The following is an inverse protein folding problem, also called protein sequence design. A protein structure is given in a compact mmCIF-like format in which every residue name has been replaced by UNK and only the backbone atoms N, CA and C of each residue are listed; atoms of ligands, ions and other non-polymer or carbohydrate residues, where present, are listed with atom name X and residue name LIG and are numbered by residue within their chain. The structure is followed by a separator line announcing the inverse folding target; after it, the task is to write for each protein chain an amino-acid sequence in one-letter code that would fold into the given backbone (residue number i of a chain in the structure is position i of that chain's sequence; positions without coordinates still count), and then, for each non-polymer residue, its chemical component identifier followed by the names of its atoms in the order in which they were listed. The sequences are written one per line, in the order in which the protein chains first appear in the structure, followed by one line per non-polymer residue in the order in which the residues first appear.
data_IF_579183572510
#
_entry.id   IF_579183572510
#
_cell.length_a   1.000
_cell.length_b   1.000
_cell.length_c   1.000
_cell.angle_alpha   90.00
_cell.angle_beta   90.00
_cell.angle_gamma   90.00
#
_symmetry.space_group_name_H-M   'P 1'
#
loop_
_entity.id
_entity.type
_entity.pdbx_description
1 polymer ?
#
# COMPACT_ATOMS: atom_id res chain seq x y z
N UNK A 1 -26.61 -2.91 -6.48
CA UNK A 1 -25.30 -2.65 -7.05
C UNK A 1 -25.68 -2.31 -8.36
N UNK A 2 -24.88 -1.18 -9.19
CA UNK A 2 -24.79 -0.69 -10.05
C UNK A 2 -24.23 -1.22 -11.05
N UNK A 3 -25.08 -1.36 -12.37
CA UNK A 3 -24.35 -2.29 -13.62
C UNK A 3 -22.95 -1.83 -13.68
N UNK A 4 -22.50 -0.63 -13.33
CA UNK A 4 -20.99 0.02 -13.33
C UNK A 4 -20.08 -1.23 -12.66
N UNK A 5 -20.57 -1.41 -11.16
CA UNK A 5 -19.65 -2.02 -10.03
C UNK A 5 -19.39 -3.67 -10.91
N UNK A 6 -20.29 -4.67 -11.40
CA UNK A 6 -20.84 -5.89 -11.74
C UNK A 6 -19.60 -5.31 -13.15
N UNK A 7 -19.65 -4.52 -13.77
CA UNK A 7 -18.44 -4.78 -15.26
C UNK A 7 -17.11 -4.62 -14.64
N UNK A 8 -17.24 -4.01 -13.47
CA UNK A 8 -15.53 -3.49 -13.09
C UNK A 8 -15.16 -4.98 -12.54
N UNK A 9 -16.19 -5.62 -11.50
CA UNK A 9 -15.63 -6.84 -10.92
C UNK A 9 -15.04 -7.89 -11.96
N UNK A 10 -16.26 -7.35 -13.12
CA UNK A 10 -15.61 -8.31 -14.23
C UNK A 10 -14.53 -8.39 -14.92
N UNK A 11 -14.13 -7.00 -15.24
CA UNK A 11 -13.43 -6.49 -16.09
C UNK A 11 -11.93 -6.66 -15.04
N UNK A 12 -12.12 -6.70 -13.55
CA UNK A 12 -10.33 -6.85 -12.63
C UNK A 12 -10.27 -8.45 -12.64
N UNK A 13 -11.23 -9.24 -12.78
CA UNK A 13 -11.17 -11.11 -12.20
C UNK A 13 -10.77 -11.35 -13.30
N UNK A 14 -11.15 -10.81 -15.00
CA UNK A 14 -10.39 -11.44 -16.15
C UNK A 14 -9.23 -10.78 -16.87
N UNK A 15 -9.00 -9.55 -16.25
CA UNK A 15 -8.23 -8.77 -17.14
C UNK A 15 -6.71 -9.21 -16.67
N UNK A 16 -5.88 -8.84 -17.03
CA UNK A 16 -4.66 -8.50 -16.79
C UNK A 16 -4.37 -7.47 -16.15
N UNK A 17 -4.20 -7.44 -14.52
CA UNK A 17 -3.70 -6.73 -13.86
C UNK A 17 -2.18 -5.33 -14.02
N UNK A 18 -3.13 -4.34 -15.52
CA UNK A 18 -1.73 -3.13 -15.94
C UNK A 18 -2.54 -2.19 -16.79
N UNK A 19 -1.52 -0.78 -17.14
CA UNK A 19 -2.12 0.14 -17.00
C UNK A 19 -3.55 -0.21 -18.51
N UNK A 20 -3.30 -0.99 -19.31
CA UNK A 20 -5.02 -0.66 -19.93
C UNK A 20 -5.96 -1.40 -19.19
N UNK A 21 -5.97 -1.95 -18.22
CA UNK A 21 -6.99 -1.98 -17.19
C UNK A 21 -7.52 -1.14 -16.50
N UNK A 22 -6.11 -0.10 -15.80
CA UNK A 22 -6.99 1.61 -15.73
C UNK A 22 -7.36 1.83 -16.30
N UNK A 23 -7.08 2.05 -17.88
CA UNK A 23 -7.51 2.72 -18.95
C UNK A 23 -8.99 2.32 -19.04
N UNK A 24 -9.93 1.21 -18.79
CA UNK A 24 -11.16 0.47 -19.06
C UNK A 24 -11.85 1.28 -17.78
N UNK A 25 -11.02 1.02 -16.74
CA UNK A 25 -11.90 1.17 -14.84
C UNK A 25 -11.66 2.84 -15.25
N UNK A 26 -11.06 3.27 -16.02
CA UNK A 26 -11.03 4.66 -15.71
C UNK A 26 -12.33 5.81 -16.31
N UNK A 27 -12.56 5.22 -17.57
CA UNK A 27 -13.65 5.45 -18.64
C UNK A 27 -15.12 4.95 -18.17
N UNK A 28 -14.88 3.66 -17.57
CA UNK A 28 -15.82 2.92 -16.56
C UNK A 28 -16.44 4.34 -15.12
N UNK A 29 -15.26 4.79 -14.67
CA UNK A 29 -15.57 5.55 -13.56
C UNK A 29 -16.23 6.65 -13.85
N UNK A 30 -15.28 7.60 -15.04
CA UNK A 30 -15.60 8.80 -15.43
C UNK A 30 -17.07 8.70 -16.14
N UNK A 31 -17.73 7.31 -16.64
CA UNK A 31 -19.29 7.66 -17.52
C UNK A 31 -19.75 7.41 -16.06
N UNK A 32 -19.78 7.19 -14.92
CA UNK A 32 -21.12 6.46 -13.81
C UNK A 32 -21.16 8.24 -13.13
N UNK A 33 -22.41 7.92 -12.62
CA UNK A 33 -22.98 9.60 -11.76
C UNK A 33 -21.93 9.84 -11.00
N UNK A 34 -21.54 10.73 -10.57
CA UNK A 34 -20.69 11.69 -10.24
C UNK A 34 -20.65 11.20 -8.64
N UNK A 35 -21.91 10.95 -7.56
CA UNK A 35 -21.72 10.46 -6.23
C UNK A 35 -21.50 9.02 -6.50
N UNK A 36 -21.52 8.60 -7.09
CA UNK A 36 -21.14 6.77 -7.48
C UNK A 36 -19.51 7.21 -7.39
N UNK A 37 -18.78 7.77 -8.13
CA UNK A 37 -17.47 7.58 -8.65
C UNK A 37 -16.25 7.41 -7.47
N UNK A 38 -16.84 7.99 -6.83
CA UNK A 38 -15.44 7.89 -5.37
C UNK A 38 -15.59 6.45 -4.76
N UNK A 39 -16.47 5.68 -5.07
CA UNK A 39 -16.94 4.33 -4.33
C UNK A 39 -16.27 3.33 -5.32
N UNK A 40 -16.39 3.97 -7.07
CA UNK A 40 -16.00 2.94 -7.91
C UNK A 40 -14.37 2.93 -7.72
N UNK A 41 -13.97 4.19 -7.52
CA UNK A 41 -12.41 4.14 -7.28
C UNK A 41 -11.99 3.68 -6.60
N UNK A 42 -12.89 3.81 -5.12
CA UNK A 42 -12.44 2.72 -4.03
C UNK A 42 -12.59 1.44 -4.13
N UNK A 43 -13.50 0.62 -4.94
CA UNK A 43 -13.62 -0.51 -5.23
C UNK A 43 -12.42 -0.79 -6.34
N UNK A 44 -12.29 -0.03 -7.50
CA UNK A 44 -11.23 -0.28 -7.85
C UNK A 44 -9.86 -0.72 -7.93
N UNK A 45 -9.26 0.13 -6.68
CA UNK A 45 -8.55 -0.02 -6.12
C UNK A 45 -8.08 -1.47 -5.70
N UNK A 46 -9.38 -2.08 -4.35
CA UNK A 46 -9.70 -3.31 -3.82
C UNK A 46 -9.17 -3.88 -4.64
N UNK A 47 -10.23 -3.97 -5.75
CA UNK A 47 -10.08 -5.19 -6.42
C UNK A 47 -8.85 -5.52 -7.60
N UNK A 48 -8.42 -4.46 -7.78
CA UNK A 48 -7.31 -4.45 -8.59
C UNK A 48 -6.33 -4.85 -7.81
N UNK A 49 -5.60 -4.89 -6.66
CA UNK A 49 -4.80 -5.61 -5.64
C UNK A 49 -4.88 -6.58 -4.93
N UNK A 50 -6.19 -7.44 -4.49
CA UNK A 50 -7.01 -8.34 -3.96
C UNK A 50 -7.88 -9.73 -4.55
N UNK A 51 -7.62 -8.72 -6.24
CA UNK A 51 -8.16 -9.88 -7.18
C UNK A 51 -7.41 -11.05 -7.83
N UNK A 52 -7.42 -12.03 -7.74
CA UNK A 52 -6.74 -13.37 -8.91
C UNK A 52 -7.39 -12.59 -9.96
N UNK A 53 -6.31 -12.65 -10.95
CA UNK A 53 -7.08 -12.64 -12.21
C UNK A 53 -6.66 -14.04 -13.10
N UNK A 54 -7.69 -14.13 -13.88
CA UNK A 54 -7.36 -15.41 -14.95
C UNK A 54 -6.87 -14.73 -16.53
N UNK A 55 -6.37 -13.36 -16.61
CA UNK A 55 -5.42 -13.15 -17.56
C UNK A 55 -5.99 -12.95 -19.18
N UNK A 56 -7.59 -14.04 -19.15
CA UNK A 56 -7.60 -14.19 -20.20
C UNK A 56 -8.40 -13.28 -20.89
N UNK A 57 -9.03 -12.47 -20.74
CA UNK A 57 -9.79 -10.65 -21.37
C UNK A 57 -8.70 -10.01 -21.68
N UNK A 58 -8.57 -9.70 -23.26
CA UNK A 58 -8.04 -9.20 -23.50
C UNK A 58 -8.38 -7.65 -23.99
N UNK A 59 -7.95 -6.66 -23.25
CA UNK A 59 -7.82 -5.32 -23.52
C UNK A 59 -7.63 -4.67 -24.49
N UNK A 60 -7.96 -3.77 -25.02
CA UNK A 60 -7.61 -2.73 -25.73
C UNK A 60 -6.26 -2.34 -25.91
N UNK A 61 -5.11 -2.17 -26.08
CA UNK A 61 -4.13 -1.35 -25.49
C UNK A 61 -4.01 0.01 -25.81
N UNK A 62 -4.39 1.11 -24.80
CA UNK A 62 -4.82 2.22 -25.01
C UNK A 62 -3.39 2.98 -24.07
N UNK A 63 -2.72 2.56 -23.95
CA UNK A 63 -1.22 2.84 -23.85
C UNK A 63 -0.04 1.77 -23.27
N UNK A 64 1.01 2.38 -24.75
CA UNK A 64 1.57 1.31 -24.53
C UNK A 64 2.64 1.43 -23.60
N UNK A 65 3.76 -0.03 -23.61
CA UNK A 65 4.82 0.14 -22.40
C UNK A 65 5.76 1.50 -22.54
N UNK A 66 6.49 1.93 -23.87
CA UNK A 66 6.56 3.13 -23.56
C UNK A 66 6.19 4.68 -23.47
N UNK A 67 4.69 4.08 -23.66
CA UNK A 67 3.87 5.38 -23.32
C UNK A 67 4.29 5.59 -21.63
N UNK A 68 3.83 4.27 -20.98
CA UNK A 68 3.41 4.11 -19.92
C UNK A 68 4.97 4.39 -19.11
N UNK A 69 5.79 4.02 -19.60
CA UNK A 69 7.42 4.66 -18.44
C UNK A 69 7.61 5.85 -18.99
N UNK A 70 7.52 6.61 -20.21
CA UNK A 70 7.31 7.88 -19.97
C UNK A 70 6.66 9.10 -19.43
N UNK A 71 5.20 8.50 -19.28
CA UNK A 71 4.34 9.25 -18.31
C UNK A 71 4.96 9.10 -16.94
N UNK A 72 4.87 7.98 -16.53
CA UNK A 72 5.07 7.43 -15.12
C UNK A 72 6.56 8.18 -14.47
N UNK A 73 7.50 8.38 -15.74
CA UNK A 73 8.38 9.13 -15.50
C UNK A 73 8.36 10.92 -15.27
N UNK A 74 7.41 11.31 -16.04
CA UNK A 74 6.93 12.43 -15.95
C UNK A 74 5.76 12.79 -14.67
N UNK A 75 5.11 12.11 -14.51
CA UNK A 75 4.00 12.29 -13.64
C UNK A 75 3.61 11.89 -12.12
N UNK A 76 4.11 10.54 -12.16
CA UNK A 76 4.51 9.36 -10.98
C UNK A 76 4.65 10.67 -9.61
N UNK A 77 6.25 11.40 -9.83
CA UNK A 77 6.36 12.04 -8.19
C UNK A 77 5.31 13.24 -7.97
N UNK A 78 4.57 13.51 -9.22
CA UNK A 78 3.66 14.75 -9.04
C UNK A 78 2.26 13.80 -8.28
N UNK A 79 1.72 12.77 -8.49
CA UNK A 79 1.14 12.28 -8.29
C UNK A 79 1.04 11.53 -6.74
N UNK A 80 1.82 10.79 -6.05
CA UNK A 80 2.98 10.87 -5.37
C UNK A 80 2.80 12.13 -4.08
N UNK A 81 3.65 13.04 -4.89
CA UNK A 81 3.07 14.21 -3.84
C UNK A 81 1.73 14.53 -3.28
N UNK A 82 1.33 14.76 -4.45
CA UNK A 82 -0.30 14.70 -4.18
C UNK A 82 -1.08 13.92 -3.25
N UNK A 83 -1.06 12.57 -3.55
CA UNK A 83 -1.47 11.29 -2.34
C UNK A 83 -1.17 11.04 -1.31
N UNK A 84 0.29 11.70 -0.92
CA UNK A 84 1.00 11.91 0.45
C UNK A 84 0.16 13.40 1.00
N UNK A 85 0.01 14.57 0.48
CA UNK A 85 -0.41 15.62 1.06
C UNK A 85 -2.00 15.32 1.87
N UNK A 86 -2.99 14.49 0.19
CA UNK A 86 -4.55 13.78 0.53
C UNK A 86 -4.35 13.04 1.93
N UNK A 87 -3.51 12.11 2.14
CA UNK A 87 -2.96 11.09 3.49
C UNK A 87 -2.83 12.20 4.41
N UNK A 88 -2.16 13.07 4.84
CA UNK A 88 -1.95 14.03 5.87
C UNK A 88 -3.51 14.82 5.97
N UNK A 89 -4.03 14.89 5.42
CA UNK A 89 -5.69 15.62 6.27
C UNK A 89 -6.26 14.30 6.66
N UNK A 90 -6.07 13.09 6.62
CA UNK A 90 -6.55 12.38 7.30
C UNK A 90 -8.09 12.17 7.14
N UNK A 91 -8.48 12.47 6.21
CA UNK A 91 -10.22 12.54 5.62
C UNK A 91 -10.84 11.33 5.83
N UNK A 92 -12.33 11.17 5.79
CA UNK A 92 -12.75 9.97 5.79
C UNK A 92 -12.53 9.12 4.44
N UNK A 93 -12.75 8.49 4.37
CA UNK A 93 -12.43 7.44 2.98
C UNK A 93 -13.24 7.63 1.71
N UNK A 94 -14.31 8.66 1.98
CA UNK A 94 -15.63 8.79 0.82
C UNK A 94 -14.46 10.01 0.46
N UNK A 95 -14.28 11.04 1.33
CA UNK A 95 -14.27 12.78 1.02
C UNK A 95 -12.52 11.84 0.42
N UNK A 96 -11.56 11.33 0.96
CA UNK A 96 -10.33 11.30 0.39
C UNK A 96 -10.85 10.69 -1.19
N UNK A 97 -11.68 9.68 -1.65
CA UNK A 97 -11.67 9.34 -2.68
C UNK A 97 -12.25 10.37 -3.49
N UNK A 98 -12.85 11.30 -3.69
CA UNK A 98 -13.40 12.08 -4.02
C UNK A 98 -13.04 13.27 -4.10
N UNK A 99 -11.29 13.54 -3.37
CA UNK A 99 -10.66 14.50 -3.54
C UNK A 99 -9.77 13.95 -4.47
N UNK A 100 -9.36 12.94 -4.70
CA UNK A 100 -8.16 11.91 -5.28
C UNK A 100 -8.92 12.02 -6.88
N UNK A 101 -10.23 11.69 -6.94
CA UNK A 101 -11.01 10.99 -8.10
C UNK A 101 -11.13 12.91 -9.03
N UNK A 102 -11.12 13.86 -7.86
CA UNK A 102 -11.14 15.24 -8.64
C UNK A 102 -10.39 15.77 -9.45
N UNK A 103 -8.75 15.57 -8.10
CA UNK A 103 -7.53 15.90 -8.90
C UNK A 103 -7.62 14.87 -10.19
N UNK A 104 -7.42 13.90 -10.33
CA UNK A 104 -7.49 12.64 -11.43
C UNK A 104 -7.81 13.39 -12.44
N UNK A 105 -9.37 13.89 -12.27
CA UNK A 105 -10.13 14.10 -13.91
C UNK A 105 -9.53 15.97 -14.06
N UNK A 106 -9.83 16.68 -12.97
CA UNK A 106 -9.49 18.28 -13.30
C UNK A 106 -8.21 19.17 -13.24
N UNK A 107 -7.42 18.32 -12.37
CA UNK A 107 -6.05 18.92 -12.51
C UNK A 107 -5.84 19.15 -13.71
N UNK A 108 -5.12 20.57 -13.46
CA UNK A 108 -4.42 21.49 -14.76
C UNK A 108 -2.65 20.33 -15.07
N UNK A 109 -2.06 19.82 -13.90
CA UNK A 109 -1.07 18.87 -14.47
C UNK A 109 -1.07 17.77 -15.35
N UNK A 110 -2.28 17.41 -15.21
CA UNK A 110 -2.94 16.10 -16.11
C UNK A 110 -3.63 16.88 -17.57
N UNK A 111 -3.08 16.88 -18.38
CA UNK A 111 -3.37 17.81 -19.02
C UNK A 111 -4.53 16.70 -20.19
N UNK A 112 -4.50 15.30 -20.36
CA UNK A 112 -4.85 14.84 -21.09
C UNK A 112 -5.51 13.13 -20.23
N UNK A 113 -6.03 12.21 -20.96
CA UNK A 113 -7.16 11.32 -20.57
C UNK A 113 -5.63 10.52 -20.33
N UNK A 114 -4.62 9.93 -21.38
CA UNK A 114 -3.64 9.11 -20.78
C UNK A 114 -2.54 9.82 -19.62
N UNK A 115 -2.70 10.80 -19.36
CA UNK A 115 -1.79 11.31 -18.02
C UNK A 115 -2.45 11.13 -16.61
N UNK A 116 -4.14 11.07 -16.91
CA UNK A 116 -4.93 10.69 -15.78
C UNK A 116 -5.05 9.10 -15.43
N UNK A 117 -5.05 8.39 -16.89
CA UNK A 117 -5.11 6.85 -16.54
C UNK A 117 -3.56 6.73 -16.24
N UNK A 118 -2.62 7.12 -16.37
CA UNK A 118 -0.97 6.91 -15.90
C UNK A 118 -1.17 7.42 -13.93
N UNK A 119 -2.00 8.60 -13.96
CA UNK A 119 -2.07 8.62 -12.57
C UNK A 119 -2.94 7.65 -11.58
N UNK A 120 -4.23 7.41 -12.52
CA UNK A 120 -5.03 5.97 -11.75
C UNK A 120 -4.45 4.84 -11.94
N UNK A 121 -3.31 4.28 -12.59
CA UNK A 121 -2.49 3.40 -12.71
C UNK A 121 -1.70 3.02 -11.70
N UNK A 122 -0.54 4.79 -11.42
CA UNK A 122 0.13 4.99 -10.28
C UNK A 122 -0.13 4.83 -9.22
N UNK A 123 -1.21 5.71 -8.40
CA UNK A 123 -2.52 4.88 -7.65
C UNK A 123 -2.80 3.45 -7.68
N UNK A 124 -2.97 2.69 -8.34
CA UNK A 124 -3.38 1.38 -8.49
C UNK A 124 -2.23 0.77 -7.70
N UNK A 125 -0.84 0.72 -8.28
CA UNK A 125 -0.10 0.39 -7.54
C UNK A 125 0.34 0.49 -6.62
N UNK A 126 0.24 1.95 -6.00
CA UNK A 126 0.60 2.01 -4.92
C UNK A 126 0.43 1.42 -3.40
N UNK A 127 1.21 1.06 -2.99
CA UNK A 127 1.28 0.06 -1.45
C UNK A 127 -0.03 0.48 -0.26
N UNK A 128 0.05 2.07 -0.53
CA UNK A 128 -0.91 2.98 0.53
C UNK A 128 -2.34 2.70 0.29
N UNK A 129 -2.54 2.60 -0.55
CA UNK A 129 -4.33 2.42 -1.70
C UNK A 129 -4.48 0.76 -1.08
N UNK A 130 -5.39 0.38 -0.80
CA UNK A 130 -6.64 1.35 -0.58
C UNK A 130 -6.18 2.14 0.38
N UNK A 131 -7.21 3.42 0.66
CA UNK A 131 -6.69 4.43 1.81
C UNK A 131 -7.74 3.92 3.47
N UNK A 132 -7.53 3.85 3.70
CA UNK A 132 -8.21 4.06 5.41
C UNK A 132 -7.85 5.15 6.29
N UNK A 133 -8.72 5.61 6.92
CA UNK A 133 -8.99 7.04 7.47
C UNK A 133 -8.41 5.96 9.21
N UNK A 134 -7.37 6.89 9.67
CA UNK A 134 -6.55 5.95 10.52
C UNK A 134 -6.88 7.40 12.21
N UNK A 135 -6.85 6.36 12.98
CA UNK A 135 -7.56 7.07 14.48
C UNK A 135 -6.03 7.61 14.79
N UNK A 136 -5.67 8.48 14.69
CA UNK A 136 -4.63 9.40 15.26
C UNK A 136 -4.01 9.67 16.37
N UNK A 137 -5.45 10.00 17.32
CA UNK A 137 -5.50 10.28 18.58
C UNK A 137 -5.77 9.19 19.53
N UNK A 138 -5.58 8.02 19.61
CA UNK A 138 -5.08 6.86 20.08
C UNK A 138 -3.91 6.28 19.52
N UNK A 139 -3.13 7.07 18.84
CA UNK A 139 -1.77 6.60 18.47
C UNK A 139 -0.75 6.62 19.95
N UNK A 140 0.11 5.72 20.18
CA UNK A 140 1.11 6.03 21.28
C UNK A 140 2.66 6.83 20.67
N UNK A 141 2.82 7.85 21.46
CA UNK A 141 3.90 9.14 21.02
C UNK A 141 4.25 9.16 22.49
N UNK A 142 5.87 8.32 22.04
CA UNK A 142 6.83 8.80 23.61
C UNK A 142 7.76 9.44 23.17
N UNK A 143 8.43 9.85 23.80
CA UNK A 143 9.93 10.76 23.88
C UNK A 143 11.09 10.05 23.80
N UNK A 144 12.34 9.91 22.93
CA UNK A 144 13.29 9.04 23.07
C UNK A 144 13.96 8.51 24.40
N UNK A 145 13.72 9.06 25.89
CA UNK A 145 14.28 8.90 27.14
C UNK A 145 12.91 7.92 27.83
N UNK A 146 11.99 7.88 27.65
CA UNK A 146 10.33 7.25 27.75
C UNK A 146 10.82 5.60 27.25
N UNK A 147 11.09 5.73 25.99
CA UNK A 147 11.42 4.59 24.89
C UNK A 147 12.34 3.75 25.71
N UNK A 148 13.45 4.34 26.12
CA UNK A 148 15.03 3.79 27.02
C UNK A 148 14.30 3.48 27.89
N UNK A 149 13.28 3.84 28.77
CA UNK A 149 13.08 3.38 30.15
C UNK A 149 12.06 2.01 29.98
N UNK A 150 10.93 2.05 28.94
CA UNK A 150 10.62 1.13 28.88
C UNK A 150 11.40 -0.05 28.39
N UNK A 151 12.34 -0.03 27.23
CA UNK A 151 13.20 -0.97 26.80
C UNK A 151 13.72 -1.56 28.14
N UNK A 152 14.28 -0.51 29.08
CA UNK A 152 14.97 -1.33 30.58
C UNK A 152 14.04 -2.54 31.10
N UNK A 153 12.76 -2.02 31.06
CA UNK A 153 12.12 -2.89 32.07
C UNK A 153 11.72 -3.90 31.41
N UNK A 154 11.30 -4.07 30.32
CA UNK A 154 11.11 -5.11 29.00
C UNK A 154 12.47 -6.02 29.40
N UNK A 155 13.71 -5.87 29.74
CA UNK A 155 15.05 -6.34 29.78
C UNK A 155 15.66 -7.01 28.49
N UNK A 156 16.64 -7.11 28.64
CA UNK A 156 17.48 -7.39 27.49
C UNK A 156 17.19 -8.77 27.33
N UNK A 157 17.56 -9.72 28.39
CA UNK A 157 16.91 -11.30 27.63
C UNK A 157 15.78 -11.79 27.31
N UNK A 158 14.73 -10.85 27.66
CA UNK A 158 14.04 -10.65 26.79
C UNK A 158 13.99 -10.40 24.59
N UNK A 159 14.85 -9.55 25.00
CA UNK A 159 14.90 -9.24 23.91
C UNK A 159 15.82 -10.15 22.70
N UNK A 160 17.06 -10.26 23.20
CA UNK A 160 17.85 -11.65 22.90
C UNK A 160 17.36 -13.03 22.62
N UNK A 161 16.06 -13.09 23.70
CA UNK A 161 15.07 -14.13 23.58
C UNK A 161 14.25 -13.64 21.99
N UNK A 162 13.52 -12.73 21.87
CA UNK A 162 13.17 -12.43 20.86
C UNK A 162 14.14 -12.44 18.96
N UNK A 163 15.34 -12.07 19.50
CA UNK A 163 16.25 -11.88 18.27
C UNK A 163 16.42 -13.55 17.94
N UNK A 164 16.32 -14.20 18.94
CA UNK A 164 16.42 -15.80 18.46
C UNK A 164 15.47 -16.39 17.88
N UNK A 165 14.63 -15.82 18.74
CA UNK A 165 12.82 -16.30 17.32
C UNK A 165 12.59 -15.94 16.40
N UNK A 166 13.59 -14.36 16.03
CA UNK A 166 13.15 -13.41 14.92
C UNK A 166 13.70 -14.65 13.71
N UNK A 167 15.01 -15.18 14.21
CA UNK A 167 16.30 -15.47 13.59
C UNK A 167 16.25 -16.98 13.40
N UNK A 168 15.26 -17.44 14.05
CA UNK A 168 15.00 -19.08 13.82
C UNK A 168 14.75 -19.87 12.71
N UNK A 169 14.95 -20.92 12.34
CA UNK A 169 13.79 -21.97 11.24
C UNK A 169 12.88 -22.49 12.30
N UNK A 170 12.06 -21.89 11.24
CA UNK A 170 10.38 -22.80 11.47
C UNK A 170 9.63 -22.94 10.43
N UNK A 171 9.27 -24.56 10.72
CA UNK A 171 8.91 -25.31 9.52
C UNK A 171 7.28 -24.44 9.09
N UNK A 172 6.90 -23.71 10.06
CA UNK A 172 5.53 -23.04 9.57
C UNK A 172 5.58 -21.73 10.33
N UNK A 173 5.06 -21.02 9.72
CA UNK A 173 5.16 -19.34 9.89
C UNK A 173 4.38 -18.89 11.45
N UNK A 174 3.47 -19.66 11.67
CA UNK A 174 2.65 -19.68 13.15
C UNK A 174 3.59 -20.38 13.96
N UNK A 175 4.30 -20.93 13.84
CA UNK A 175 5.11 -21.50 15.36
C UNK A 175 6.11 -19.92 15.62
N UNK A 176 7.00 -19.08 14.67
CA UNK A 176 7.53 -18.41 15.12
C UNK A 176 6.78 -16.85 15.26
N UNK A 177 5.26 -17.21 14.96
CA UNK A 177 4.25 -16.16 15.21
C UNK A 177 3.31 -16.28 16.90
N UNK A 178 3.52 -17.88 17.71
CA UNK A 178 2.81 -18.51 18.25
C UNK A 178 4.05 -17.88 19.62
N UNK A 179 5.08 -17.99 19.20
CA UNK A 179 6.29 -17.70 19.87
C UNK A 179 6.49 -16.58 20.52
N UNK A 180 6.14 -15.28 19.41
CA UNK A 180 6.34 -13.98 19.67
C UNK A 180 5.11 -13.20 20.56
N UNK A 181 4.00 -13.98 20.17
CA UNK A 181 2.31 -13.78 20.62
C UNK A 181 2.28 -13.82 22.33
N UNK A 182 3.08 -15.28 22.71
CA UNK A 182 3.15 -15.81 24.03
C UNK A 182 4.25 -14.95 24.65
N UNK A 183 5.07 -14.26 24.17
CA UNK A 183 6.39 -13.13 24.61
C UNK A 183 5.11 -11.93 24.94
N UNK A 184 4.52 -11.35 23.96
CA UNK A 184 3.58 -10.31 24.11
C UNK A 184 2.65 -10.21 25.26
N UNK A 185 2.22 -11.52 25.70
CA UNK A 185 1.05 -11.58 26.51
C UNK A 185 1.34 -11.90 27.95
N UNK A 186 3.21 -12.27 28.17
CA UNK A 186 3.51 -11.48 29.36
C UNK A 186 3.87 -9.87 29.87
N UNK A 187 3.79 -9.53 28.55
CA UNK A 187 3.97 -7.79 28.92
C UNK A 187 2.65 -7.23 29.51
N UNK A 188 3.00 -6.49 30.94
CA UNK A 188 2.16 -6.12 31.90
C UNK A 188 0.91 -5.08 31.18
N UNK A 189 1.31 -4.27 30.11
CA UNK A 189 0.42 -3.06 29.62
C UNK A 189 0.62 -2.92 28.00
N UNK A 190 -0.38 -1.84 27.11
CA UNK A 190 0.14 -1.89 26.10
C UNK A 190 1.04 -1.63 25.54
N UNK A 191 1.50 -0.07 26.56
CA UNK A 191 3.05 0.15 26.14
C UNK A 191 4.25 -0.30 26.54
N UNK A 192 4.37 -1.20 26.91
CA UNK A 192 5.51 -2.43 27.03
C UNK A 192 5.27 -3.02 25.30
N UNK A 193 3.95 -3.75 24.99
CA UNK A 193 3.88 -4.52 23.35
C UNK A 193 3.88 -3.31 22.75
N UNK A 194 3.82 -2.00 22.44
CA UNK A 194 4.21 -1.38 21.55
C UNK A 194 5.27 -0.92 21.65
N UNK A 195 6.53 -0.95 22.53
CA UNK A 195 7.54 -0.84 22.73
C UNK A 195 8.38 -1.95 21.85
N UNK A 196 7.82 -3.24 22.30
CA UNK A 196 8.23 -4.31 21.82
C UNK A 196 8.36 -4.86 20.71
N UNK A 197 6.70 -4.44 20.17
CA UNK A 197 6.66 -4.53 18.79
C UNK A 197 7.57 -3.83 17.59
N UNK A 198 7.69 -2.67 18.23
CA UNK A 198 8.52 -2.03 17.53
C UNK A 198 10.52 -2.38 17.23
N UNK A 199 10.78 -3.30 18.55
CA UNK A 199 11.43 -4.18 17.91
C UNK A 199 11.33 -5.34 16.40
N UNK A 200 10.50 -5.54 16.78
CA UNK A 200 10.02 -6.34 15.56
C UNK A 200 10.18 -6.15 14.28
N UNK A 201 9.34 -4.93 14.60
CA UNK A 201 9.60 -3.74 13.28
C UNK A 201 10.61 -3.56 12.40
N UNK A 202 11.42 -3.25 13.12
CA UNK A 202 12.93 -2.88 13.20
C UNK A 202 13.46 -3.89 12.17
N UNK A 203 13.56 -4.80 12.58
CA UNK A 203 14.53 -6.12 12.79
C UNK A 203 14.20 -6.17 10.79
N UNK A 204 12.57 -6.21 10.61
CA UNK A 204 12.42 -6.76 9.25
C UNK A 204 12.79 -5.37 8.47
N UNK A 205 12.33 -4.28 8.63
CA UNK A 205 13.10 -3.17 8.10
C UNK A 205 14.70 -3.58 7.77
N UNK A 206 15.42 -3.75 8.69
CA UNK A 206 16.53 -3.98 8.29
C UNK A 206 17.06 -5.22 7.78
N UNK A 207 16.69 -6.36 7.44
CA UNK A 207 16.24 -7.69 6.84
C UNK A 207 16.38 -7.06 5.30
N UNK A 208 15.24 -6.45 5.02
CA UNK A 208 14.81 -5.79 3.88
C UNK A 208 15.50 -5.06 3.21
N UNK A 209 16.47 -4.09 3.96
CA UNK A 209 17.22 -3.22 3.31
C UNK A 209 18.55 -4.04 3.02
N UNK A 210 18.72 -5.32 3.95
CA UNK A 210 20.25 -5.93 3.20
C UNK A 210 19.59 -6.68 2.19
N UNK A 211 18.73 -7.44 1.89
CA UNK A 211 18.52 -8.22 0.73
C UNK A 211 18.85 -7.18 -0.43
N UNK A 212 17.72 -6.12 -0.01
CA UNK A 212 18.21 -5.10 -1.24
C UNK A 212 19.23 -4.53 -1.63
N UNK A 213 20.49 -4.24 -0.83
CA UNK A 213 21.68 -4.20 -0.70
C UNK A 213 22.15 -5.28 -1.28
N UNK A 214 21.89 -6.35 -0.91
CA UNK A 214 22.38 -7.70 -1.70
C UNK A 214 22.21 -8.01 -2.95
N UNK A 215 21.19 -7.66 -3.43
CA UNK A 215 20.45 -8.27 -4.57
C UNK A 215 21.31 -6.80 -5.89
N UNK A 216 21.52 -5.63 -5.10
CA UNK A 216 22.05 -4.65 -5.80
C UNK A 216 23.48 -5.12 -6.06
N UNK A 217 24.21 -5.61 -4.80
CA UNK A 217 25.43 -5.57 -5.26
C UNK A 217 25.84 -7.01 -6.34
N UNK A 218 24.60 -8.42 -6.39
CA UNK A 218 24.54 -9.09 -7.13
C UNK A 218 24.53 -8.90 -8.66
N UNK A 219 23.76 -8.29 -9.03
CA UNK A 219 23.43 -7.59 -10.18
C UNK A 219 24.58 -6.86 -10.75
N UNK A 220 25.55 -5.82 -10.22
CA UNK A 220 26.78 -5.61 -10.34
C UNK A 220 28.06 -6.26 -10.52
N UNK A 221 27.73 -7.65 -9.69
CA UNK A 221 29.02 -8.72 -10.17
C UNK A 221 28.42 -9.71 -11.33
N UNK A 222 27.83 -9.40 -12.13
CA UNK A 222 26.74 -10.08 -13.26
C UNK A 222 27.11 -9.17 -14.43
N UNK A 223 27.62 -8.44 -14.75
CA UNK A 223 28.25 -6.98 -15.22
C UNK A 223 29.64 -6.67 -15.56
#
# INVERSE_FOLDING_TARGET
MTNANEKMNFLISNAKANVNLAAVCFQLIKSAPVDERPKLLEDFFVGYKSTPTTGELKLPITISDEEERKYMIRYGKLVDTHMEELQKQNLSEKDFYAQLWTFICESPVLPNDKARIIALFDCAIDKRLPYFKLDRDRVLSMENEEYQDVCKQIGDDTFAKLEFILNGDFDQKTEQASLVVQMMDKMPDYTQRCVFLTRIIAHYKHELLRMHLKMSVDALADD
#
